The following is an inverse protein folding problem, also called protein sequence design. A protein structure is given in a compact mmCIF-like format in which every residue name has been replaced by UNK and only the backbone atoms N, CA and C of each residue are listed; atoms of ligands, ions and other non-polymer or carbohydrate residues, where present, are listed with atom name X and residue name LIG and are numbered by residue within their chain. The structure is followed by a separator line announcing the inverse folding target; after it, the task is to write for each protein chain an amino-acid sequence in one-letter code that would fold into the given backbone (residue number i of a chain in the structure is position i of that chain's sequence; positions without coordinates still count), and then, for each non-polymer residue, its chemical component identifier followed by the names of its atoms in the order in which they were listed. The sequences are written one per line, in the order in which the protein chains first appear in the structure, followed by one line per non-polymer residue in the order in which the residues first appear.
data_IF_711500799158
#
_entry.id   IF_711500799158
#
_cell.length_a   1.000
_cell.length_b   1.000
_cell.length_c   1.000
_cell.angle_alpha   90.00
_cell.angle_beta   90.00
_cell.angle_gamma   90.00
#
_symmetry.space_group_name_H-M   'P 1'
#
loop_
_entity.id
_entity.type
_entity.pdbx_description
1 polymer ?
#
# COMPACT_ATOMS: atom_id res chain seq x y z
N UNK A 1 -42.61 -25.59 -1.93
CA UNK A 1 -41.84 -24.39 -0.89
C UNK A 1 -40.37 -25.14 -0.46
N UNK A 2 -40.40 -26.04 0.37
CA UNK A 2 -39.17 -26.57 1.56
C UNK A 2 -38.23 -27.19 0.28
N UNK A 3 -38.53 -28.09 -0.61
CA UNK A 3 -37.47 -28.41 -1.54
C UNK A 3 -36.23 -26.84 -2.61
N UNK A 4 -37.53 -25.99 -2.63
CA UNK A 4 -36.91 -24.69 -3.31
C UNK A 4 -35.74 -23.98 -2.46
N UNK A 5 -36.60 -23.54 -0.92
CA UNK A 5 -35.71 -22.95 -0.34
C UNK A 5 -34.56 -23.79 0.42
N UNK A 6 -34.21 -25.06 0.07
CA UNK A 6 -33.14 -25.92 0.60
C UNK A 6 -31.99 -25.19 -0.70
N UNK A 7 -32.56 -25.48 -1.98
CA UNK A 7 -31.80 -25.19 -3.34
C UNK A 7 -30.98 -23.76 -3.06
N UNK A 8 -31.96 -22.84 -2.47
CA UNK A 8 -31.43 -21.63 -2.54
C UNK A 8 -30.17 -21.08 -1.49
N UNK A 9 -31.06 -22.09 -0.53
CA UNK A 9 -30.15 -22.35 0.84
C UNK A 9 -28.41 -23.27 0.39
N UNK A 10 -28.18 -23.91 -0.84
CA UNK A 10 -27.23 -24.54 -0.96
C UNK A 10 -26.26 -23.59 -2.35
N UNK A 11 -27.07 -23.20 -3.08
CA UNK A 11 -26.49 -22.14 -4.08
C UNK A 11 -25.92 -21.14 -3.50
N UNK A 12 -26.56 -20.11 -2.43
CA UNK A 12 -26.14 -18.94 -1.17
C UNK A 12 -24.72 -19.52 -0.92
N UNK A 13 -24.52 -21.28 -0.14
CA UNK A 13 -23.50 -21.13 0.47
C UNK A 13 -22.50 -21.77 -0.33
N UNK A 14 -22.41 -22.16 -1.57
CA UNK A 14 -21.86 -22.87 -2.63
C UNK A 14 -21.16 -21.24 -3.43
N UNK A 15 -22.15 -19.91 -3.20
CA UNK A 15 -21.50 -18.65 -3.70
C UNK A 15 -20.50 -18.64 -2.91
N UNK A 16 -20.84 -18.28 -1.44
CA UNK A 16 -20.41 -17.34 -0.42
C UNK A 16 -18.99 -19.02 -0.23
N UNK A 17 -18.55 -20.38 -0.13
CA UNK A 17 -17.60 -20.91 -0.36
C UNK A 17 -16.62 -20.32 -1.63
N UNK A 18 -16.97 -20.30 -2.73
CA UNK A 18 -16.24 -19.73 -3.89
C UNK A 18 -15.98 -18.09 -3.65
N UNK A 19 -16.66 -17.70 -3.00
CA UNK A 19 -15.72 -16.44 -2.82
C UNK A 19 -15.02 -16.56 -1.59
N UNK A 20 -15.42 -17.31 -0.70
CA UNK A 20 -14.15 -17.45 0.60
C UNK A 20 -12.84 -18.05 0.10
N UNK A 21 -13.04 -18.81 -1.29
CA UNK A 21 -12.21 -20.15 -1.69
C UNK A 21 -11.33 -18.88 -2.81
N UNK A 22 -11.97 -17.59 -3.20
CA UNK A 22 -11.27 -16.75 -3.82
C UNK A 22 -10.54 -15.92 -2.54
N UNK A 23 -10.92 -15.56 -2.01
CA UNK A 23 -10.61 -14.58 -0.90
C UNK A 23 -9.25 -15.61 -0.45
N UNK A 24 -8.82 -16.67 -0.13
CA UNK A 24 -8.05 -17.93 0.25
C UNK A 24 -7.00 -17.86 -0.42
N UNK A 25 -7.07 -17.28 -1.88
CA UNK A 25 -5.95 -17.70 -3.28
C UNK A 25 -5.36 -16.73 -3.36
N UNK A 26 -5.41 -15.23 -2.81
CA UNK A 26 -4.16 -14.68 -2.99
C UNK A 26 -2.88 -14.72 -2.38
N UNK A 27 -1.63 -15.22 -3.10
CA UNK A 27 -0.34 -15.90 -3.34
C UNK A 27 0.16 -15.07 -2.27
N UNK A 28 1.26 -15.46 -2.16
CA UNK A 28 2.57 -14.74 -1.52
C UNK A 28 3.33 -13.43 -1.71
N UNK A 29 3.55 -12.53 -1.41
CA UNK A 29 4.66 -11.91 -1.55
C UNK A 29 5.84 -12.35 -0.83
N UNK A 30 6.03 -13.36 -1.94
CA UNK A 30 7.16 -14.30 -1.97
C UNK A 30 8.42 -14.28 -1.50
N UNK A 31 9.32 -14.80 -0.78
CA UNK A 31 11.00 -14.83 -1.04
C UNK A 31 11.55 -15.22 -2.17
N UNK A 32 10.41 -15.15 -3.54
CA UNK A 32 11.02 -15.12 -5.14
C UNK A 32 11.48 -13.71 -5.35
N UNK A 33 12.45 -14.05 -6.19
CA UNK A 33 12.59 -12.63 -7.10
C UNK A 33 11.31 -12.13 -8.02
N UNK A 34 11.17 -10.89 -8.00
CA UNK A 34 9.82 -10.37 -8.86
C UNK A 34 10.38 -11.01 -10.01
N UNK A 35 8.97 -10.81 -11.01
CA UNK A 35 8.46 -11.12 -12.27
C UNK A 35 9.58 -10.64 -13.28
N UNK A 36 9.90 -9.30 -13.24
CA UNK A 36 10.62 -8.17 -13.67
C UNK A 36 11.81 -7.56 -12.97
N UNK A 37 12.54 -6.98 -13.86
CA UNK A 37 13.76 -6.60 -13.64
C UNK A 37 13.21 -5.30 -13.04
N UNK A 38 12.63 -4.41 -13.76
CA UNK A 38 12.47 -2.94 -13.64
C UNK A 38 11.05 -2.73 -14.93
N UNK A 39 10.54 -1.05 -14.10
CA UNK A 39 9.26 -0.92 -15.10
C UNK A 39 9.76 -1.14 -16.40
N UNK A 40 10.87 -1.18 -17.33
CA UNK A 40 10.46 -1.39 -18.82
C UNK A 40 10.56 -2.61 -18.94
N UNK A 41 11.12 -3.60 -18.09
CA UNK A 41 10.32 -4.95 -18.39
C UNK A 41 9.12 -5.80 -18.09
N UNK A 42 8.73 -4.87 -17.20
CA UNK A 42 6.95 -4.95 -16.92
C UNK A 42 6.22 -4.00 -18.03
N UNK A 43 6.44 -3.29 -18.24
CA UNK A 43 6.16 -1.82 -19.62
C UNK A 43 6.45 -3.33 -20.82
N UNK A 44 6.99 -3.81 -21.02
CA UNK A 44 7.35 -4.67 -22.60
C UNK A 44 6.62 -5.92 -22.40
N UNK A 45 6.06 -6.36 -21.73
CA UNK A 45 5.56 -7.91 -21.08
C UNK A 45 3.87 -7.83 -20.69
N UNK A 46 3.67 -6.61 -19.98
CA UNK A 46 1.92 -6.20 -19.52
C UNK A 46 1.27 -5.32 -20.52
N UNK A 47 0.43 -5.33 -20.80
CA UNK A 47 -0.85 -5.25 -20.94
C UNK A 47 -0.85 -3.48 -20.40
N UNK A 48 -1.00 -2.25 -20.90
CA UNK A 48 -1.20 -1.12 -20.66
C UNK A 48 -2.79 -1.02 -19.82
N UNK A 49 -3.79 -1.87 -20.00
CA UNK A 49 -5.27 -1.97 -19.58
C UNK A 49 -4.53 -2.77 -18.02
N UNK A 50 -3.64 -3.78 -17.29
CA UNK A 50 -3.58 -4.09 -16.74
C UNK A 50 -2.98 -3.82 -15.29
N UNK A 51 -2.43 -2.03 -15.83
CA UNK A 51 -2.03 -1.68 -14.40
C UNK A 51 -2.38 0.01 -14.57
N UNK A 52 -1.83 0.95 -13.76
CA UNK A 52 -2.54 2.05 -13.62
C UNK A 52 -1.64 3.58 -12.77
N UNK A 53 -0.88 4.36 -13.65
CA UNK A 53 0.04 4.98 -13.10
C UNK A 53 -0.92 6.51 -13.12
N UNK A 54 -0.84 7.30 -11.80
CA UNK A 54 -1.40 8.61 -11.23
C UNK A 54 -0.38 9.38 -10.46
N UNK A 55 0.08 10.14 -10.97
CA UNK A 55 0.85 11.57 -9.91
C UNK A 55 -0.13 12.70 -9.94
N UNK A 56 -0.74 12.95 -8.75
CA UNK A 56 -1.23 13.96 -8.32
C UNK A 56 -0.47 15.07 -7.61
N UNK A 57 -0.36 16.11 -8.47
CA UNK A 57 0.76 17.18 -7.75
C UNK A 57 0.04 18.19 -7.22
N UNK A 58 0.30 18.57 -5.32
CA UNK A 58 0.17 19.53 -4.63
C UNK A 58 0.99 20.59 -5.07
N UNK A 59 0.89 21.63 -5.28
CA UNK A 59 1.44 22.98 -5.57
C UNK A 59 1.45 23.26 -3.37
N UNK A 60 3.07 23.07 -3.81
CA UNK A 60 3.51 23.78 -2.26
C UNK A 60 3.67 22.23 -1.19
N UNK A 61 3.36 21.28 -1.75
CA UNK A 61 3.31 19.87 -0.78
C UNK A 61 5.30 19.75 -0.65
N UNK A 62 5.77 19.64 0.57
CA UNK A 62 7.22 19.07 0.65
C UNK A 62 7.35 17.37 1.10
N UNK A 63 5.77 17.09 0.88
CA UNK A 63 5.97 15.71 0.91
C UNK A 63 5.12 14.84 0.08
N UNK A 64 6.04 13.99 -0.44
CA UNK A 64 4.97 13.42 -1.54
C UNK A 64 4.58 11.61 -0.78
N UNK A 65 3.39 11.44 -1.00
CA UNK A 65 3.10 10.28 -0.24
C UNK A 65 2.70 9.16 -1.49
N UNK A 66 3.38 7.84 -1.42
CA UNK A 66 3.00 7.42 -2.83
C UNK A 66 3.36 5.64 -2.15
N UNK A 67 2.48 5.00 -3.32
CA UNK A 67 2.70 3.33 -3.23
C UNK A 67 3.44 2.79 -4.42
N UNK A 68 4.36 2.41 -4.74
CA UNK A 68 4.90 1.51 -6.21
C UNK A 68 3.81 0.31 -6.30
N UNK A 69 3.19 -0.25 -5.01
CA UNK A 69 2.42 -1.42 -5.32
C UNK A 69 1.02 -1.08 -4.95
N UNK A 70 -0.13 -0.28 -5.80
CA UNK A 70 -0.97 0.27 -5.26
C UNK A 70 -2.12 -0.92 -6.22
N UNK A 71 -3.43 -0.66 -5.99
CA UNK A 71 -4.27 -1.60 -6.26
C UNK A 71 -4.74 -2.52 -5.82
N UNK A 72 -4.45 -3.83 -6.82
CA UNK A 72 -4.20 -5.38 -6.67
C UNK A 72 -3.12 -6.02 -5.93
N UNK A 73 -1.81 -5.46 -6.48
CA UNK A 73 -0.56 -5.52 -5.97
C UNK A 73 -0.34 -6.15 -4.18
N UNK A 74 -0.71 -4.70 -3.67
CA UNK A 74 -0.87 -4.93 -1.88
C UNK A 74 -2.15 -3.84 -1.38
N UNK A 75 -3.10 -4.67 -2.03
CA UNK A 75 -4.79 -4.21 -1.82
C UNK A 75 -4.91 -3.68 -0.28
N UNK A 76 -5.50 -2.42 -0.74
CA UNK A 76 -5.68 -1.01 0.42
C UNK A 76 -4.65 -0.17 0.59
N UNK A 77 -3.29 -0.09 -0.16
CA UNK A 77 -2.46 1.15 -0.20
C UNK A 77 -2.95 2.03 -0.73
N UNK A 78 -3.59 1.84 -1.86
CA UNK A 78 -3.80 2.96 -2.68
C UNK A 78 -4.77 3.61 -2.24
N UNK A 79 -6.20 3.19 -1.76
CA UNK A 79 -7.32 3.61 -0.77
C UNK A 79 -6.43 4.78 0.28
N UNK A 80 -5.45 4.05 1.06
CA UNK A 80 -4.49 5.21 1.88
C UNK A 80 -4.09 6.51 1.35
N UNK A 81 -3.37 5.88 -0.14
CA UNK A 81 -2.93 7.15 -0.74
C UNK A 81 -3.62 8.28 -1.11
N UNK A 82 -4.75 7.62 -2.03
CA UNK A 82 -5.91 8.76 -1.87
C UNK A 82 -6.27 9.56 -1.45
N UNK A 83 -6.35 9.21 0.20
CA UNK A 83 -6.85 10.06 1.12
C UNK A 83 -6.25 10.89 1.64
N UNK A 84 -5.09 11.84 0.78
CA UNK A 84 -4.14 12.32 1.57
C UNK A 84 -3.84 13.33 0.37
N UNK A 85 -4.63 13.10 -1.27
CA UNK A 85 -4.82 13.89 -2.13
C UNK A 85 -5.02 15.49 -2.32
N UNK A 86 -5.46 15.79 -1.55
CA UNK A 86 -6.38 16.99 -1.05
C UNK A 86 -5.61 17.93 -0.69
N UNK A 87 -4.51 17.61 0.04
CA UNK A 87 -3.36 18.27 1.15
C UNK A 87 -2.23 17.56 0.62
N UNK A 88 -1.68 16.78 0.00
CA UNK A 88 -0.42 16.49 -0.38
C UNK A 88 -0.68 16.09 -1.64
N UNK A 89 0.71 15.89 -2.07
CA UNK A 89 1.42 15.37 -3.41
C UNK A 89 0.95 13.64 -3.12
N UNK A 90 0.32 12.88 -4.36
CA UNK A 90 0.28 11.82 -4.34
C UNK A 90 0.72 10.60 -5.92
N UNK A 91 1.58 9.73 -5.35
CA UNK A 91 1.91 8.75 -6.74
C UNK A 91 1.36 7.57 -6.00
N UNK A 92 0.86 6.88 -7.23
CA UNK A 92 0.49 5.49 -7.37
C UNK A 92 0.54 4.90 -8.66
N UNK A 93 1.30 3.82 -8.68
CA UNK A 93 1.65 2.89 -9.15
C UNK A 93 0.43 1.76 -9.04
N UNK A 94 -0.73 1.13 -9.68
CA UNK A 94 -1.81 0.48 -9.61
C UNK A 94 -1.97 -0.91 -10.07
N UNK A 95 -1.96 -2.33 -10.13
CA UNK A 95 -2.12 -3.36 -10.50
C UNK A 95 -3.33 -3.86 -10.48
N UNK A 96 -4.17 -3.64 -11.84
CA UNK A 96 -5.16 -4.12 -12.06
C UNK A 96 -5.96 -5.04 -12.64
N UNK A 97 -4.95 -6.28 -12.76
CA UNK A 97 -5.25 -7.35 -13.37
C UNK A 97 -6.70 -7.84 -12.90
N UNK A 98 -7.35 -8.93 -13.05
CA UNK A 98 -8.19 -10.00 -12.55
C UNK A 98 -8.08 -11.03 -11.64
N UNK A 99 -6.53 -11.29 -12.18
CA UNK A 99 -5.74 -12.14 -10.84
C UNK A 99 -4.43 -11.36 -11.28
N UNK A 100 -3.28 -12.65 -10.27
CA UNK A 100 -2.08 -12.65 -10.56
C UNK A 100 -1.53 -11.50 -10.76
N UNK A 101 -2.09 -10.25 -9.70
CA UNK A 101 -0.98 -8.80 -9.33
C UNK A 101 0.21 -8.57 -9.07
N UNK A 102 0.55 -10.23 -8.00
CA UNK A 102 1.82 -9.70 -7.68
C UNK A 102 2.46 -9.93 -8.96
N UNK A 103 2.46 -10.59 -10.04
CA UNK A 103 3.47 -10.37 -11.53
C UNK A 103 4.42 -8.85 -11.45
N UNK A 104 2.91 -7.74 -11.19
CA UNK A 104 3.63 -6.44 -10.95
C UNK A 104 4.22 -5.94 -10.24
N UNK A 105 4.49 -6.44 -9.28
CA UNK A 105 5.28 -6.23 -8.21
C UNK A 105 6.78 -6.19 -8.56
N UNK A 106 7.01 -4.93 -8.28
CA UNK A 106 8.67 -4.72 -9.03
C UNK A 106 9.56 -4.25 -7.19
N UNK A 107 10.21 -4.71 -6.64
CA UNK A 107 10.98 -4.23 -5.31
C UNK A 107 11.53 -2.88 -5.07
N UNK A 108 11.28 -2.03 -4.70
CA UNK A 108 11.15 -0.37 -4.41
C UNK A 108 12.94 -0.26 -4.79
N UNK A 109 13.48 -0.89 -4.81
CA UNK A 109 15.39 -0.80 -4.72
C UNK A 109 15.78 -1.08 -6.52
N UNK A 110 14.19 -1.65 -7.06
CA UNK A 110 14.47 -1.56 -8.39
C UNK A 110 13.26 -0.87 -9.55
N UNK A 111 12.60 -0.38 -8.80
CA UNK A 111 11.01 0.35 -9.43
C UNK A 111 11.40 1.78 -9.77
N UNK A 112 11.61 1.75 -10.85
CA UNK A 112 12.09 2.67 -11.35
C UNK A 112 11.06 3.39 -12.50
N UNK A 113 9.74 3.37 -12.13
CA UNK A 113 8.55 4.27 -13.71
C UNK A 113 9.07 5.77 -13.89
N UNK A 114 9.13 6.28 -15.08
CA UNK A 114 9.39 7.65 -15.36
C UNK A 114 8.95 8.54 -14.44
N UNK A 115 7.24 8.65 -13.53
CA UNK A 115 6.71 9.11 -13.60
C UNK A 115 6.89 9.19 -11.83
N UNK A 116 7.04 8.61 -11.57
CA UNK A 116 7.86 8.14 -9.79
C UNK A 116 9.20 8.56 -9.62
N UNK A 117 9.93 8.65 -10.58
CA UNK A 117 11.30 8.88 -10.68
C UNK A 117 11.15 10.26 -10.77
N UNK A 118 10.26 10.97 -11.49
CA UNK A 118 10.31 12.96 -11.96
C UNK A 118 9.75 13.36 -10.62
N UNK A 119 8.68 12.54 -10.28
CA UNK A 119 7.98 13.28 -9.23
C UNK A 119 8.68 12.67 -7.74
N UNK A 120 9.37 12.27 -7.28
CA UNK A 120 9.97 12.08 -6.24
C UNK A 120 11.47 13.34 -6.37
N UNK A 121 11.84 13.54 -7.29
CA UNK A 121 12.93 14.61 -7.41
C UNK A 121 12.35 15.97 -7.30
N UNK A 122 10.90 16.01 -7.41
CA UNK A 122 9.96 17.14 -7.13
C UNK A 122 10.01 17.37 -5.82
N UNK A 123 9.96 16.48 -4.72
CA UNK A 123 9.29 16.68 -3.29
C UNK A 123 10.96 16.88 -2.51
N UNK A 124 10.79 17.12 -1.29
CA UNK A 124 11.94 17.01 -0.12
C UNK A 124 11.74 15.83 0.58
N UNK A 125 10.32 15.07 0.45
CA UNK A 125 10.40 14.00 1.53
C UNK A 125 9.53 13.28 1.25
N UNK A 126 9.45 12.00 1.41
CA UNK A 126 8.41 10.56 0.91
C UNK A 126 8.15 9.69 2.06
N UNK A 127 6.81 9.69 2.00
CA UNK A 127 6.38 8.37 3.18
C UNK A 127 5.77 7.59 1.89
N UNK A 128 6.02 6.46 1.88
CA UNK A 128 5.23 5.50 1.40
C UNK A 128 4.59 4.37 2.13
N UNK A 129 3.66 3.85 0.99
CA UNK A 129 2.39 3.01 1.86
C UNK A 129 2.96 1.38 1.27
N UNK A 130 3.25 0.41 1.61
CA UNK A 130 3.28 -1.15 1.72
C UNK A 130 1.92 -1.57 2.30
N UNK A 131 2.69 -3.13 1.77
CA UNK A 131 1.74 -3.94 2.15
C UNK A 131 2.26 -5.62 2.34
N UNK A 132 3.13 -5.80 3.84
CA UNK A 132 3.79 -7.11 4.06
C UNK A 132 2.20 -8.44 4.19
N UNK A 133 2.32 -9.54 3.87
CA UNK A 133 1.80 -10.88 4.76
C UNK A 133 1.91 -11.08 6.39
N UNK A 134 0.99 -10.64 7.27
CA UNK A 134 0.48 -10.83 8.25
C UNK A 134 -0.80 -10.96 9.13
N UNK A 135 -1.22 -12.28 9.53
CA UNK A 135 -2.41 -12.35 9.89
C UNK A 135 -2.60 -12.12 11.35
N UNK A 136 -1.89 -10.93 11.75
CA UNK A 136 -2.22 -10.08 13.24
C UNK A 136 -1.56 -8.71 12.29
N UNK A 137 -3.05 -7.84 13.51
CA UNK A 137 -2.64 -6.22 12.92
C UNK A 137 -1.31 -5.75 13.19
N UNK A 138 -0.56 -5.62 12.26
CA UNK A 138 0.70 -4.60 12.65
C UNK A 138 0.93 -3.58 11.72
N UNK A 139 1.68 -3.12 11.84
CA UNK A 139 2.74 -1.92 10.74
C UNK A 139 4.39 -1.78 11.18
N UNK A 140 4.54 -1.54 10.39
CA UNK A 140 6.43 -1.70 10.68
C UNK A 140 6.67 -0.74 9.87
N UNK A 141 7.27 0.35 10.52
CA UNK A 141 7.86 1.73 10.71
C UNK A 141 8.97 1.91 10.31
N UNK A 142 9.56 1.75 8.34
CA UNK A 142 11.11 1.75 8.31
C UNK A 142 11.44 3.03 7.52
N UNK A 143 11.86 3.19 6.67
CA UNK A 143 12.72 4.94 6.05
C UNK A 143 14.17 5.04 6.91
N UNK A 144 14.64 5.99 6.28
CA UNK A 144 15.89 6.77 6.14
C UNK A 144 15.23 7.81 7.27
N UNK A 145 14.28 8.42 7.66
CA UNK A 145 14.24 9.64 8.31
C UNK A 145 13.28 8.48 9.82
N UNK A 146 14.91 8.19 10.88
CA UNK A 146 14.45 7.19 11.51
C UNK A 146 13.99 8.57 12.96
N UNK A 147 14.23 9.34 12.65
CA UNK A 147 13.59 10.44 13.62
C UNK A 147 12.09 11.04 13.73
N UNK A 148 11.91 11.12 12.35
CA UNK A 148 9.93 11.32 12.26
C UNK A 148 9.45 9.90 12.34
N UNK A 149 10.13 8.55 11.69
CA UNK A 149 9.15 7.38 11.87
C UNK A 149 9.37 7.06 13.27
N UNK A 150 10.02 6.79 14.34
CA UNK A 150 9.37 7.15 15.44
C UNK A 150 9.02 7.38 16.52
N UNK A 151 8.47 9.42 15.85
CA UNK A 151 7.54 9.80 16.26
C UNK A 151 5.88 9.07 15.77
N UNK A 152 6.23 8.54 14.03
CA UNK A 152 4.66 8.41 13.66
C UNK A 152 4.31 6.65 14.53
N UNK A 153 5.37 5.87 15.03
CA UNK A 153 5.17 4.58 15.52
C UNK A 153 4.19 5.34 16.92
N UNK A 154 4.64 5.58 17.93
CA UNK A 154 4.44 6.49 18.85
C UNK A 154 3.20 7.26 18.58
N UNK A 155 2.74 7.86 17.45
CA UNK A 155 1.15 8.63 16.81
C UNK A 155 0.24 7.00 17.00
N UNK A 156 0.77 6.60 15.99
CA UNK A 156 0.29 5.33 15.74
C UNK A 156 -0.28 4.23 17.34
N UNK A 157 0.84 3.77 17.92
CA UNK A 157 0.69 3.34 19.35
C UNK A 157 -0.55 4.38 20.53
N UNK A 158 -0.51 5.55 20.37
CA UNK A 158 -1.25 6.18 21.00
C UNK A 158 -2.61 6.07 20.44
N UNK A 159 -2.85 5.84 19.24
CA UNK A 159 -3.92 6.40 18.47
C UNK A 159 -4.88 4.43 18.33
N UNK A 160 -3.83 3.46 19.36
CA UNK A 160 -4.66 2.28 19.14
C UNK A 160 -4.31 1.12 18.38
N UNK A 161 -3.30 1.30 17.56
CA UNK A 161 -2.49 0.42 16.66
C UNK A 161 -1.10 -0.45 16.65
N UNK A 162 -1.17 -1.37 16.46
CA UNK A 162 0.05 -2.15 17.31
C UNK A 162 1.24 -0.91 16.11
N UNK A 163 2.19 -0.80 16.08
CA UNK A 163 3.07 -0.36 15.57
C UNK A 163 4.17 -0.59 15.79
N UNK A 164 5.84 -0.82 15.52
CA UNK A 164 6.95 -0.82 15.78
C UNK A 164 7.81 -0.23 14.38
N UNK A 165 9.22 -0.05 15.19
CA UNK A 165 10.23 0.33 13.93
C UNK A 165 10.91 -0.76 13.45
N UNK A 166 10.46 -0.79 12.37
CA UNK A 166 11.43 -2.04 11.15
C UNK A 166 13.02 -2.15 11.22
N UNK A 167 13.52 -2.92 11.50
CA UNK A 167 14.87 -3.07 11.56
C UNK A 167 15.08 -3.51 10.45
N UNK A 168 16.63 -3.41 9.98
CA UNK A 168 17.27 -4.05 8.94
C UNK A 168 17.15 -5.92 9.04
N UNK A 169 17.03 -6.89 10.05
CA UNK A 169 16.93 -8.19 10.35
C UNK A 169 14.94 -8.33 9.58
N UNK A 170 14.68 -7.33 9.45
CA UNK A 170 13.22 -7.79 8.80
C UNK A 170 12.81 -8.21 7.29
N UNK A 171 14.03 -7.43 6.87
CA UNK A 171 14.51 -6.92 5.66
C UNK A 171 13.24 -5.38 4.68
N UNK A 172 12.12 -5.24 5.48
CA UNK A 172 11.28 -4.40 4.89
C UNK A 172 11.57 -3.03 5.74
N UNK A 173 12.93 -2.70 6.06
CA UNK A 173 13.41 -1.83 6.89
C UNK A 173 13.25 -0.08 5.93
N UNK A 174 13.24 -0.58 4.49
CA UNK A 174 13.37 0.76 3.37
C UNK A 174 14.96 1.59 3.69
N UNK A 175 15.54 1.26 4.29
CA UNK A 175 16.89 2.16 4.12
C UNK A 175 17.79 1.90 3.55
N UNK A 176 17.68 1.24 2.16
CA UNK A 176 18.79 1.37 1.21
C UNK A 176 18.80 2.28 0.31
N UNK A 177 20.00 2.53 -0.10
CA UNK A 177 19.93 3.88 -0.65
C UNK A 177 19.51 3.66 -2.37
N UNK A 178 19.40 2.45 -2.77
CA UNK A 178 18.73 2.21 -4.32
C UNK A 178 17.52 2.44 -4.55
N UNK A 179 16.63 2.14 -3.07
CA UNK A 179 15.28 2.23 -2.43
C UNK A 179 14.62 3.64 -3.12
N UNK A 180 13.86 3.48 -3.79
CA UNK A 180 13.06 4.81 -4.63
C UNK A 180 12.61 5.86 -3.60
N UNK A 181 12.11 5.26 -2.07
CA UNK A 181 11.54 5.94 -1.69
C UNK A 181 12.34 7.16 -0.82
N UNK A 182 14.14 6.64 -0.71
CA UNK A 182 15.22 7.22 -0.31
C UNK A 182 15.78 8.25 -1.97
N UNK A 183 15.16 8.42 -2.62
CA UNK A 183 15.71 9.21 -3.93
C UNK A 183 15.07 10.64 -3.81
N UNK A 184 14.63 11.34 -2.70
CA UNK A 184 13.84 12.65 -2.74
C UNK A 184 15.05 13.23 -2.32
N UNK A 185 14.78 15.08 -2.63
CA UNK A 185 15.84 15.74 -2.72
C UNK A 185 16.59 16.13 -1.14
N UNK A 186 15.83 15.58 -0.24
CA UNK A 186 16.64 15.30 1.19
C UNK A 186 17.37 14.13 1.93
N UNK A 187 16.77 12.84 0.77
CA UNK A 187 17.03 11.78 0.75
C UNK A 187 16.24 10.88 1.78
N UNK A 188 15.74 11.42 2.86
CA UNK A 188 14.75 11.56 4.20
C UNK A 188 13.47 10.87 3.62
N UNK A 189 13.11 9.53 4.14
CA UNK A 189 11.80 9.10 4.05
C UNK A 189 11.03 8.00 5.15
N UNK A 190 10.32 7.96 4.99
CA UNK A 190 9.19 6.78 5.98
C UNK A 190 8.68 5.75 5.16
N UNK A 191 8.77 4.30 5.25
CA UNK A 191 8.72 3.37 4.99
C UNK A 191 7.15 2.80 5.79
N UNK A 192 5.95 2.51 5.10
CA UNK A 192 5.05 2.08 6.09
C UNK A 192 4.86 0.50 6.04
N UNK A 193 4.74 -0.18 6.37
CA UNK A 193 4.75 -1.91 6.02
C UNK A 193 3.30 -2.16 6.74
N UNK A 194 2.16 -2.16 6.16
CA UNK A 194 0.81 -2.92 7.04
C UNK A 194 0.79 -3.92 6.62
N UNK A 195 0.28 -4.91 7.86
CA UNK A 195 -0.15 -5.72 7.66
C UNK A 195 -1.22 -6.65 6.66
N UNK A 196 -1.31 -7.65 6.29
CA UNK A 196 -3.00 -7.62 5.30
C UNK A 196 -4.08 -7.99 6.55
N UNK A 197 -3.56 -8.04 7.72
CA UNK A 197 -5.02 -8.00 8.83
C UNK A 197 -5.31 -6.88 9.03
N UNK A 198 -4.16 -6.04 8.99
CA UNK A 198 -4.11 -4.93 9.40
C UNK A 198 -5.32 -3.75 8.51
N UNK A 199 -4.73 -3.86 6.69
CA UNK A 199 -4.92 -3.52 5.75
C UNK A 199 -6.93 -4.30 5.20
N UNK A 200 -7.17 -5.44 5.76
CA UNK A 200 -8.59 -5.89 5.64
C UNK A 200 -9.18 -5.57 6.83
N UNK A 201 -8.74 -4.62 8.18
CA UNK A 201 -9.41 -4.32 8.91
C UNK A 201 -10.14 -2.77 8.73
N UNK A 202 -9.16 -2.33 7.81
CA UNK A 202 -9.81 -0.66 7.15
C UNK A 202 -10.91 -0.84 6.72
N UNK A 203 -11.68 -1.87 6.01
CA UNK A 203 -12.70 -1.80 5.03
C UNK A 203 -13.52 -3.24 5.40
N UNK A 204 -15.03 -2.78 5.70
CA UNK A 204 -15.94 -4.22 6.05
C UNK A 204 -16.10 -5.24 4.45
N UNK A 205 -15.33 -4.41 3.50
CA UNK A 205 -14.99 -5.34 2.36
C UNK A 205 -13.83 -5.61 1.79
N UNK A 206 -12.90 -6.51 1.51
CA UNK A 206 -12.01 -6.16 1.38
C UNK A 206 -11.85 -6.38 -0.30
N UNK A 207 -12.66 -6.61 -1.26
CA UNK A 207 -12.42 -6.97 -2.46
C UNK A 207 -12.06 -5.25 -2.91
N UNK A 208 -11.69 -5.28 -4.06
CA UNK A 208 -10.71 -3.83 -4.75
C UNK A 208 -11.89 -3.14 -5.24
N UNK A 209 -13.27 -3.68 -5.62
CA UNK A 209 -14.42 -2.74 -6.40
C UNK A 209 -14.84 -2.40 -5.17
N UNK A 210 -14.63 -2.66 -3.93
CA UNK A 210 -16.05 -2.30 -2.84
C UNK A 210 -15.38 -1.39 -1.77
N UNK A 211 -13.37 -1.18 -1.64
CA UNK A 211 -12.64 -1.14 -0.67
C UNK A 211 -13.02 0.40 -0.77
N UNK A 212 -13.13 1.10 -1.72
CA UNK A 212 -13.05 2.58 -1.82
C UNK A 212 -14.75 2.91 -1.05
N UNK A 213 -15.22 2.18 -1.23
CA UNK A 213 -16.90 2.44 -0.75
C UNK A 213 -17.19 1.89 1.17
N UNK A 214 -16.58 1.16 1.37
CA UNK A 214 -16.59 0.41 2.64
C UNK A 214 -15.21 0.58 4.00
N UNK A 215 -14.96 1.90 3.59
CA UNK A 215 -14.03 2.13 4.59
C UNK A 215 -14.35 2.45 5.64
N UNK A 216 -13.56 1.92 6.84
CA UNK A 216 -14.36 1.55 7.95
C UNK A 216 -13.71 2.83 9.14
N UNK A 217 -14.01 3.27 10.19
CA UNK A 217 -13.28 4.35 11.70
C UNK A 217 -11.97 3.96 11.79
N UNK A 218 -11.52 2.82 11.38
CA UNK A 218 -10.31 2.50 11.50
C UNK A 218 -9.23 2.93 10.71
N UNK A 219 -9.75 2.52 9.01
CA UNK A 219 -9.27 3.78 8.47
C UNK A 219 -9.04 4.86 8.43
N UNK A 220 -10.35 5.80 8.61
CA UNK A 220 -10.28 7.34 9.15
C UNK A 220 -9.10 7.22 10.35
N UNK A 221 -9.23 7.09 11.41
CA UNK A 221 -8.23 7.22 12.39
C UNK A 221 -7.12 6.91 11.95
N UNK A 222 -6.74 6.14 11.46
CA UNK A 222 -5.27 5.65 10.72
C UNK A 222 -4.76 6.91 9.90
N UNK A 223 -5.17 6.88 8.91
CA UNK A 223 -4.90 8.09 7.87
C UNK A 223 -5.01 9.33 8.62
N UNK A 224 -6.01 10.12 9.71
CA UNK A 224 -5.85 10.92 9.94
C UNK A 224 -4.81 10.92 11.58
N UNK A 225 -4.02 10.00 11.54
CA UNK A 225 -3.08 9.70 13.01
C UNK A 225 -1.66 10.05 12.07
N UNK A 226 -1.30 9.61 10.91
CA UNK A 226 -0.29 9.59 9.50
C UNK A 226 -0.61 11.12 9.45
N UNK A 227 -2.09 11.58 8.96
CA UNK A 227 -2.08 12.99 8.49
C UNK A 227 -1.78 14.74 9.35
N UNK A 228 -1.88 14.28 11.17
CA UNK A 228 -1.16 14.94 11.83
C UNK A 228 -0.17 15.18 12.16
N UNK A 229 0.76 13.43 12.30
CA UNK A 229 2.33 13.65 12.34
C UNK A 229 2.95 14.79 11.19
N UNK A 230 2.16 14.64 9.89
CA UNK A 230 2.87 15.57 8.56
C UNK A 230 2.58 16.44 8.83
N UNK A 231 1.49 17.21 9.22
CA UNK A 231 0.97 18.57 9.59
C UNK A 231 2.27 19.41 10.94
N UNK A 232 2.69 18.33 11.61
CA UNK A 232 3.19 18.61 12.72
C UNK A 232 5.12 18.70 12.28
N UNK A 233 5.52 17.92 11.50
CA UNK A 233 7.01 17.32 11.38
C UNK A 233 7.10 18.26 9.71
N UNK A 234 6.92 18.85 8.70
CA UNK A 234 6.75 18.37 7.80
C UNK A 234 6.40 20.61 7.05
N UNK A 235 5.84 20.70 8.57
CA UNK A 235 5.52 22.25 7.70
C UNK A 235 6.81 22.99 7.85
#
# INVERSE_FOLDING_TARGET
MKRILLNVIIIVAMVLLIRCAHYASDPDPSNSSDTYTDFKDLAEHEDPDDYHISYNKRKGSPVLIMSPHGGRIEGGVSEIVRSFRDDYSTYLFEGLKAHDNQTLHITSTKFDEPSAVESIKQHHYVIAVHGYKGDEKNTLVGGSDRKRAKKLVRALERNGFSAELATSKTGLAGVDTENINNQAQTGLSIQLEISRKQREAFFDNFDYREREFTKTEEFYRFVRTIKRVINQEYS
#
